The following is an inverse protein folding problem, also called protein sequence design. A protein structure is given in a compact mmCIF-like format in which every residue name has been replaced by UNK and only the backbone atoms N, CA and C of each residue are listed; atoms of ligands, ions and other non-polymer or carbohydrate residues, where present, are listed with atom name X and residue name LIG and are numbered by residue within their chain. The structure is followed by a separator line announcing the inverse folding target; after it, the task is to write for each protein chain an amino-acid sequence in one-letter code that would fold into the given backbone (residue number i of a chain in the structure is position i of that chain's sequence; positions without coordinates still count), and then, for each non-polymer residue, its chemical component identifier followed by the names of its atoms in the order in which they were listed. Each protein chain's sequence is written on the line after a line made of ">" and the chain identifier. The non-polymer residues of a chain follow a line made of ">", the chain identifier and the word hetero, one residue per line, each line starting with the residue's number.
data_IF_865974875332
#
_entry.id   IF_865974875332
#
_cell.length_a   1.000
_cell.length_b   1.000
_cell.length_c   1.000
_cell.angle_alpha   90.00
_cell.angle_beta   90.00
_cell.angle_gamma   90.00
#
_symmetry.space_group_name_H-M   'P 1'
#
loop_
_entity.id
_entity.type
_entity.pdbx_description
1 polymer ?
#
# COMPACT_ATOMS: atom_id res chain seq x y z
N UNK A 1 1.31 3.62 -17.53
CA UNK A 1 0.24 4.58 -16.94
C UNK A 1 0.60 4.50 -15.25
N UNK A 2 0.69 3.68 -14.41
CA UNK A 2 0.76 3.72 -13.25
C UNK A 2 2.18 4.16 -12.31
N UNK A 3 3.12 4.41 -13.42
CA UNK A 3 4.49 4.49 -13.10
C UNK A 3 5.00 5.88 -13.43
N UNK A 4 3.88 6.50 -14.94
CA UNK A 4 4.09 7.91 -14.98
C UNK A 4 3.08 9.00 -14.01
N UNK A 5 2.37 8.53 -13.41
CA UNK A 5 1.43 9.25 -12.36
C UNK A 5 2.45 9.43 -10.90
N UNK A 6 3.12 8.59 -10.55
CA UNK A 6 4.55 8.63 -9.77
C UNK A 6 5.58 9.64 -10.23
N UNK A 7 5.83 9.47 -11.74
CA UNK A 7 6.90 10.31 -12.25
C UNK A 7 6.24 12.02 -12.13
N UNK A 8 5.23 12.02 -12.34
CA UNK A 8 4.69 13.38 -12.41
C UNK A 8 3.97 13.54 -11.06
N UNK A 9 4.19 12.72 -10.21
CA UNK A 9 3.96 13.27 -8.05
C UNK A 9 5.68 13.43 -7.68
N UNK A 10 6.58 13.20 -8.36
CA UNK A 10 7.71 13.06 -7.74
C UNK A 10 8.12 14.79 -8.24
N UNK A 11 8.06 15.26 -10.28
CA UNK A 11 8.49 16.06 -10.77
C UNK A 11 7.83 17.38 -9.89
N UNK A 12 6.70 17.08 -9.52
CA UNK A 12 5.81 17.97 -8.92
C UNK A 12 6.25 18.30 -7.57
N UNK A 13 6.25 17.60 -6.78
CA UNK A 13 7.15 17.65 -4.97
C UNK A 13 8.61 18.56 -5.60
N UNK A 14 9.42 17.86 -6.67
CA UNK A 14 11.29 18.46 -7.01
C UNK A 14 11.26 19.45 -7.05
N UNK A 15 10.12 20.31 -8.19
CA UNK A 15 9.63 21.46 -8.03
C UNK A 15 9.59 22.35 -7.43
N UNK A 16 8.41 21.76 -6.15
CA UNK A 16 8.01 23.05 -4.98
C UNK A 16 9.40 22.94 -3.88
N UNK A 17 10.54 22.44 -4.10
CA UNK A 17 11.23 22.33 -3.33
C UNK A 17 12.53 22.83 -3.96
N UNK A 18 12.36 22.82 -4.94
CA UNK A 18 13.62 23.44 -6.00
C UNK A 18 15.03 22.44 -6.06
N UNK A 19 14.41 21.12 -6.65
CA UNK A 19 15.95 19.95 -6.69
C UNK A 19 14.88 19.43 -8.10
N UNK A 20 15.76 19.08 -8.62
CA UNK A 20 16.03 17.98 -9.97
C UNK A 20 15.36 16.43 -9.22
N UNK A 21 13.80 16.17 -10.26
CA UNK A 21 13.33 15.19 -10.07
C UNK A 21 14.12 13.69 -10.20
N UNK A 22 14.19 13.13 -9.10
CA UNK A 22 15.03 11.35 -9.41
C UNK A 22 13.92 10.46 -8.97
N UNK A 23 13.18 9.64 -9.63
CA UNK A 23 12.33 9.23 -9.37
C UNK A 23 13.12 7.65 -9.60
N UNK A 24 12.74 6.85 -7.99
CA UNK A 24 14.00 5.63 -7.84
C UNK A 24 12.80 4.80 -7.36
N UNK A 25 13.11 3.36 -8.06
CA UNK A 25 11.96 2.26 -8.53
C UNK A 25 13.61 1.21 -7.48
N UNK A 26 12.61 0.31 -6.80
CA UNK A 26 13.34 -0.88 -6.33
C UNK A 26 12.03 -2.30 -6.39
N UNK A 27 12.52 -3.56 -6.57
CA UNK A 27 11.73 -4.57 -6.50
C UNK A 27 11.26 -4.76 -5.53
N UNK A 28 11.66 -4.58 -4.21
CA UNK A 28 10.87 -4.46 -2.97
C UNK A 28 11.14 -3.68 -2.07
N UNK A 29 10.11 -4.26 -1.21
CA UNK A 29 9.50 -3.19 -0.58
C UNK A 29 10.70 -2.85 0.81
N UNK A 30 11.09 -3.97 0.54
CA UNK A 30 12.83 -3.99 2.00
C UNK A 30 13.89 -3.02 1.02
N UNK A 31 14.10 -3.04 -0.17
CA UNK A 31 14.98 -2.05 -0.80
C UNK A 31 14.63 -0.81 -0.34
N UNK A 32 13.33 -0.49 -1.14
CA UNK A 32 12.59 0.69 -0.65
C UNK A 32 13.21 1.09 0.82
N UNK A 33 12.79 0.61 1.66
CA UNK A 33 12.99 1.19 2.97
C UNK A 33 14.53 1.35 3.17
N UNK A 34 15.43 0.73 3.02
CA UNK A 34 17.10 0.86 2.60
C UNK A 34 17.44 2.19 1.75
N UNK A 35 16.62 2.60 0.58
CA UNK A 35 16.68 3.74 0.25
C UNK A 35 16.59 4.86 1.29
N UNK A 36 15.19 4.93 2.15
CA UNK A 36 14.69 5.86 3.31
C UNK A 36 16.16 5.83 4.33
N UNK A 37 16.59 4.33 5.04
CA UNK A 37 17.54 3.79 5.99
C UNK A 37 18.55 4.89 5.68
N UNK A 38 19.47 4.81 4.42
CA UNK A 38 20.74 5.61 4.52
C UNK A 38 20.53 6.61 3.50
N UNK A 39 19.70 7.99 3.71
CA UNK A 39 19.07 8.54 3.21
C UNK A 39 19.56 9.02 1.29
N UNK A 40 19.36 7.70 1.04
CA UNK A 40 19.35 7.67 -0.44
C UNK A 40 18.01 7.96 -0.93
N UNK A 41 17.43 8.85 -0.54
CA UNK A 41 16.21 9.20 -1.26
C UNK A 41 15.66 10.23 0.18
N UNK A 42 14.76 11.48 -0.77
CA UNK A 42 14.03 12.36 0.76
C UNK A 42 13.22 12.63 0.89
N UNK A 43 12.41 11.64 -0.14
CA UNK A 43 10.52 11.21 0.36
C UNK A 43 10.93 9.74 -0.47
N UNK A 44 9.97 8.67 0.48
CA UNK A 44 9.11 7.82 -0.07
C UNK A 44 7.82 7.17 -0.23
N UNK A 45 7.42 6.26 -0.92
CA UNK A 45 5.77 6.07 -0.42
C UNK A 45 6.14 4.44 -0.08
N UNK A 46 5.48 4.43 1.02
CA UNK A 46 6.06 3.10 1.42
C UNK A 46 4.74 2.36 2.22
N UNK A 47 4.73 1.00 1.61
CA UNK A 47 3.49 0.42 2.57
C UNK A 47 3.53 0.33 3.99
N UNK A 48 2.41 0.44 4.79
CA UNK A 48 2.24 0.60 6.53
C UNK A 48 3.47 -0.39 7.15
N UNK A 49 3.53 -1.77 6.61
CA UNK A 49 4.48 -3.01 7.60
C UNK A 49 5.76 -2.48 7.07
N UNK A 50 6.25 -1.92 6.30
CA UNK A 50 7.46 -1.02 5.76
C UNK A 50 7.77 0.01 6.90
N UNK A 51 7.33 1.09 6.50
CA UNK A 51 6.93 2.05 7.72
C UNK A 51 7.19 1.78 9.04
N UNK A 52 6.22 0.70 9.54
CA UNK A 52 6.15 0.40 11.31
C UNK A 52 7.50 -0.27 11.28
N UNK A 53 8.26 -0.92 9.97
CA UNK A 53 9.48 -1.53 10.56
C UNK A 53 10.85 -0.58 10.54
N UNK A 54 10.72 0.69 9.71
CA UNK A 54 11.33 1.65 9.74
C UNK A 54 11.39 2.95 10.48
N UNK A 55 10.01 3.11 11.19
CA UNK A 55 9.60 3.68 12.25
C UNK A 55 10.37 3.21 13.72
N UNK A 56 10.28 1.78 13.80
CA UNK A 56 10.77 0.87 14.99
C UNK A 56 12.46 1.17 14.70
N UNK A 57 12.98 0.63 13.16
CA UNK A 57 14.32 0.54 13.40
C UNK A 57 15.72 1.89 13.29
N UNK A 58 14.74 2.35 12.57
CA UNK A 58 15.89 4.15 12.60
C UNK A 58 14.90 5.39 12.50
N UNK A 59 13.90 5.50 13.13
CA UNK A 59 12.79 6.46 13.52
C UNK A 59 12.09 7.15 12.34
N UNK A 60 11.96 6.13 10.93
CA UNK A 60 11.02 6.77 9.71
C UNK A 60 9.95 7.37 10.40
N UNK A 61 9.74 8.72 9.57
CA UNK A 61 8.96 9.25 10.07
C UNK A 61 8.07 9.41 8.93
N UNK A 62 6.29 9.38 9.71
CA UNK A 62 5.21 9.89 8.64
C UNK A 62 5.53 11.45 8.26
N UNK A 63 5.22 11.80 7.12
CA UNK A 63 5.05 13.24 6.36
C UNK A 63 3.89 13.84 6.43
N UNK A 64 3.20 13.03 5.96
CA UNK A 64 1.43 12.87 4.98
C UNK A 64 0.86 11.35 5.02
N UNK A 65 -0.48 11.67 4.28
CA UNK A 65 -1.29 10.23 4.25
C UNK A 65 -1.96 10.67 3.55
N UNK A 66 -1.93 9.85 2.25
CA UNK A 66 -3.48 10.83 1.34
C UNK A 66 -4.72 10.75 1.58
N UNK A 67 -5.67 11.33 1.48
CA UNK A 67 -6.99 11.14 1.35
C UNK A 67 -7.83 10.81 0.29
N UNK A 68 -8.24 9.62 0.49
CA UNK A 68 -8.84 9.40 -0.52
C UNK A 68 -10.95 8.94 -0.01
N UNK A 69 -11.60 9.77 -0.64
CA UNK A 69 -12.93 9.59 -0.42
C UNK A 69 -13.04 10.16 0.96
N UNK A 70 -12.35 11.28 1.59
CA UNK A 70 -12.86 11.93 2.89
C UNK A 70 -12.32 10.86 4.04
N UNK A 71 -11.53 9.75 3.86
CA UNK A 71 -10.62 8.46 4.57
C UNK A 71 -9.22 8.17 4.46
N UNK A 72 -9.00 8.11 5.46
CA UNK A 72 -7.99 8.27 5.50
C UNK A 72 -7.11 6.80 6.05
N UNK A 73 -8.23 5.72 5.83
CA UNK A 73 -7.99 4.32 6.30
C UNK A 73 -8.62 3.85 5.40
N UNK A 74 -8.03 2.22 5.36
CA UNK A 74 -8.36 1.34 3.67
C UNK A 74 -8.56 0.20 4.39
N UNK A 75 -8.10 -1.40 3.84
CA UNK A 75 -8.88 -2.49 4.55
C UNK A 75 -7.91 -3.20 3.40
N UNK A 76 -7.40 -4.76 4.17
CA UNK A 76 -7.02 -5.59 3.45
C UNK A 76 -8.34 -6.17 2.56
N UNK A 77 -8.12 -6.44 1.94
CA UNK A 77 -9.35 -7.27 0.96
C UNK A 77 -8.78 -8.36 -0.15
N UNK A 78 -9.33 -9.37 0.54
CA UNK A 78 -8.77 -10.69 -0.66
C UNK A 78 -10.00 -11.23 -1.67
N UNK A 79 -9.52 -11.30 -2.93
CA UNK A 79 -10.58 -10.55 -4.12
C UNK A 79 -10.38 -12.53 -4.72
N UNK A 80 -11.62 -12.68 -5.39
CA UNK A 80 -11.46 -14.44 -5.96
C UNK A 80 -12.26 -13.96 -7.54
N UNK A 81 -11.94 -15.09 -8.25
CA UNK A 81 -12.96 -14.80 -9.55
C UNK A 81 -14.21 -14.61 -9.59
N UNK A 82 -15.15 -14.01 -9.79
CA UNK A 82 -16.68 -14.16 -9.78
C UNK A 82 -17.33 -15.57 -9.57
N UNK A 83 -16.78 -16.22 -11.03
CA UNK A 83 -17.33 -17.92 -10.85
C UNK A 83 -16.33 -19.00 -10.15
N UNK A 84 -15.30 -18.52 -9.35
CA UNK A 84 -15.46 -19.51 -8.05
C UNK A 84 -16.62 -19.76 -6.98
N UNK A 85 -16.23 -20.64 -6.30
CA UNK A 85 -16.77 -21.43 -5.32
C UNK A 85 -16.98 -20.31 -3.98
N UNK A 86 -16.10 -19.76 -3.92
CA UNK A 86 -15.14 -19.11 -2.57
C UNK A 86 -16.13 -18.36 -1.67
N UNK A 87 -16.30 -17.98 -0.69
CA UNK A 87 -17.34 -17.29 -0.24
C UNK A 87 -16.40 -17.11 1.06
N UNK A 88 -15.40 -17.18 0.98
CA UNK A 88 -14.21 -17.08 2.54
C UNK A 88 -12.98 -17.66 2.27
N UNK A 89 -11.95 -16.50 2.88
CA UNK A 89 -10.37 -16.82 2.50
C UNK A 89 -10.21 -18.45 2.94
N UNK A 90 -11.03 -19.04 3.82
CA UNK A 90 -10.80 -20.46 4.03
C UNK A 90 -11.04 -21.35 2.78
N UNK A 91 -12.24 -20.71 2.36
CA UNK A 91 -12.30 -21.70 0.40
C UNK A 91 -10.97 -21.86 -0.53
N UNK A 92 -10.19 -20.84 0.16
CA UNK A 92 -8.86 -21.26 -0.67
C UNK A 92 -7.65 -21.85 -0.69
N UNK A 93 -7.84 -22.32 0.46
CA UNK A 93 -7.09 -23.59 0.73
C UNK A 93 -6.50 -24.83 -0.19
N UNK A 94 -5.70 -24.60 -0.11
CA UNK A 94 -5.11 -25.06 -1.48
C UNK A 94 -4.70 -24.81 -2.51
N UNK A 95 -5.34 -23.80 -2.83
CA UNK A 95 -5.47 -23.08 -4.21
C UNK A 95 -4.06 -21.59 -4.03
N UNK A 96 -4.02 -21.42 -5.59
CA UNK A 96 -2.77 -20.34 -5.77
C UNK A 96 -3.44 -19.30 -5.23
N UNK A 97 -2.60 -18.41 -4.60
CA UNK A 97 -2.80 -17.05 -3.97
C UNK A 97 -1.39 -16.13 -4.50
N UNK A 98 -1.85 -14.91 -4.63
CA UNK A 98 -1.37 -13.71 -5.26
C UNK A 98 -1.28 -12.53 -4.26
N UNK A 99 0.21 -12.19 -3.31
CA UNK A 99 0.59 -11.34 -3.26
C UNK A 99 0.91 -10.16 -3.67
N UNK A 100 1.41 -9.21 -3.56
CA UNK A 100 2.16 -7.97 -3.63
C UNK A 100 3.79 -8.01 -3.15
N UNK A 101 4.13 -8.57 -2.08
CA UNK A 101 5.15 -9.21 -1.49
C UNK A 101 5.08 -9.74 -0.03
N UNK A 102 5.80 -10.63 0.14
CA UNK A 102 5.86 -11.38 1.82
C UNK A 102 5.23 -10.06 2.89
N UNK A 103 6.05 -8.94 3.22
CA UNK A 103 5.77 -8.09 3.90
C UNK A 103 4.80 -6.99 3.68
N UNK A 104 3.92 -7.58 2.73
CA UNK A 104 3.04 -6.53 2.22
C UNK A 104 1.82 -6.85 3.48
N UNK A 105 1.64 -5.67 4.18
CA UNK A 105 0.73 -5.35 5.15
C UNK A 105 -0.92 -5.81 4.77
N UNK A 106 -1.74 -5.34 3.70
CA UNK A 106 -2.55 -5.85 3.06
C UNK A 106 -2.93 -6.86 2.45
N UNK A 107 -1.73 -7.34 1.49
CA UNK A 107 -1.50 -8.30 0.73
C UNK A 107 -1.33 -10.20 1.41
N UNK A 108 -0.74 -9.76 2.41
CA UNK A 108 -0.29 -10.91 3.16
C UNK A 108 -0.28 -11.19 4.51
N UNK A 109 0.22 -10.27 5.63
CA UNK A 109 -0.07 -10.50 6.58
C UNK A 109 -1.13 -10.41 7.19
N UNK A 110 -2.39 -9.26 7.02
CA UNK A 110 -3.08 -9.41 7.24
C UNK A 110 -4.29 -10.57 7.09
N UNK A 111 -3.86 -11.08 5.74
CA UNK A 111 -4.72 -12.27 5.67
C UNK A 111 -4.11 -13.32 6.03
N UNK A 112 -2.69 -13.56 6.56
CA UNK A 112 -1.88 -14.72 6.76
C UNK A 112 -2.50 -15.09 8.65
N UNK A 113 -2.32 -13.41 8.97
CA UNK A 113 -2.51 -13.23 10.49
C UNK A 113 -4.08 -14.04 10.99
N UNK A 114 -5.56 -13.46 10.33
CA UNK A 114 -6.69 -13.63 10.22
C UNK A 114 -6.61 -15.72 10.30
N UNK A 115 -5.88 -16.01 8.92
CA UNK A 115 -5.81 -17.47 9.17
C UNK A 115 -5.04 -18.29 10.72
N UNK A 116 -4.50 -17.65 11.35
CA UNK A 116 -3.72 -17.97 12.02
C UNK A 116 -4.90 -18.00 13.83
N UNK A 117 -5.71 -16.97 13.77
CA UNK A 117 -6.73 -16.71 14.54
C UNK A 117 -7.53 -17.61 13.88
N UNK A 118 -7.86 -18.72 13.21
CA UNK A 118 -8.92 -19.28 12.64
C UNK A 118 -8.26 -20.54 13.10
N UNK A 119 -6.80 -20.74 13.01
CA UNK A 119 -5.82 -21.84 13.76
C UNK A 119 -5.32 -22.53 12.00
N UNK A 120 -5.31 -22.14 11.54
CA UNK A 120 -4.43 -22.32 10.45
C UNK A 120 -3.53 -21.43 9.93
N UNK A 121 -2.23 -22.85 9.80
CA UNK A 121 -0.89 -22.59 9.38
C UNK A 121 -0.62 -21.73 7.91
N UNK A 122 -0.49 -19.96 7.83
CA UNK A 122 -0.75 -19.27 6.35
C UNK A 122 0.87 -19.84 5.82
N UNK A 123 1.95 -20.41 6.18
CA UNK A 123 2.88 -21.25 5.42
C UNK A 123 2.37 -22.02 4.41
N UNK A 124 1.37 -22.89 5.22
CA UNK A 124 0.75 -24.36 4.43
C UNK A 124 -0.44 -24.07 3.79
N UNK A 125 -0.84 -23.01 4.10
CA UNK A 125 -2.54 -22.93 3.62
C UNK A 125 -2.56 -22.84 2.44
N UNK A 126 -1.53 -22.34 1.59
CA UNK A 126 -1.96 -22.31 0.12
C UNK A 126 -1.56 -23.35 -0.92
N UNK A 127 -1.49 -24.16 -1.62
CA UNK A 127 -0.77 -24.46 -2.61
C UNK A 127 0.10 -23.62 -3.07
N UNK A 128 0.16 -22.62 -3.75
CA UNK A 128 1.32 -21.95 -4.45
C UNK A 128 1.02 -20.42 -3.79
N UNK A 129 2.26 -20.07 -3.45
CA UNK A 129 2.18 -18.35 -3.00
C UNK A 129 3.35 -17.29 -3.96
N UNK A 130 2.51 -16.69 -4.64
CA UNK A 130 3.04 -15.79 -5.89
C UNK A 130 3.05 -14.36 -5.22
N UNK A 131 4.22 -14.05 -5.59
CA UNK A 131 5.04 -12.75 -5.40
C UNK A 131 4.88 -11.84 -6.54
N UNK A 132 3.38 -11.24 -7.00
CA UNK A 132 3.06 -10.19 -8.13
C UNK A 132 3.79 -9.30 -8.12
N UNK A 133 4.59 -8.57 -7.04
CA UNK A 133 5.15 -7.64 -7.12
C UNK A 133 4.75 -6.05 -6.77
N UNK A 134 3.16 -6.21 -7.08
CA UNK A 134 2.33 -5.27 -6.85
C UNK A 134 1.00 -5.66 -6.80
N UNK A 135 0.34 -4.68 -5.93
CA UNK A 135 -1.26 -5.08 -5.76
C UNK A 135 -1.85 -5.24 -7.04
N UNK A 136 -2.16 -4.39 -8.23
CA UNK A 136 -2.70 -4.41 -9.39
C UNK A 136 -2.30 -5.72 -10.14
N UNK A 137 -1.23 -5.90 -10.04
CA UNK A 137 -0.84 -7.20 -10.54
C UNK A 137 -1.12 -8.15 -9.74
N UNK A 138 -1.49 -8.49 -8.50
CA UNK A 138 -2.13 -9.71 -7.79
C UNK A 138 -3.44 -9.25 -8.44
N UNK A 139 -3.97 -8.47 -8.80
CA UNK A 139 -5.65 -8.51 -8.99
C UNK A 139 -5.75 -9.06 -10.51
N UNK A 140 -4.95 -8.71 -10.89
CA UNK A 140 -4.39 -9.15 -12.60
C UNK A 140 -4.08 -10.62 -12.55
N UNK A 141 -3.86 -10.89 -11.99
CA UNK A 141 -2.71 -12.80 -11.71
C UNK A 141 -4.67 -13.21 -11.32
N UNK A 142 -5.49 -12.70 -10.81
CA UNK A 142 -6.76 -13.55 -10.63
C UNK A 142 -7.78 -13.21 -11.81
N UNK A 143 -7.81 -12.30 -12.38
CA UNK A 143 -8.19 -11.81 -14.08
C UNK A 143 -7.90 -12.71 -15.10
N UNK A 144 -6.35 -12.79 -14.96
CA UNK A 144 -5.64 -14.10 -16.37
C UNK A 144 -5.76 -15.24 -15.71
N UNK A 145 -6.13 -15.99 -14.67
CA UNK A 145 -6.72 -17.48 -13.70
C UNK A 145 -5.37 -17.79 -13.28
N UNK A 146 -4.16 -17.25 -13.51
CA UNK A 146 -2.76 -17.29 -13.10
C UNK A 146 -3.30 -17.48 -11.08
N UNK A 147 -4.15 -17.04 -10.57
CA UNK A 147 -4.06 -17.32 -9.10
C UNK A 147 -5.76 -17.29 -9.05
N UNK A 148 -5.94 -18.64 -7.96
CA UNK A 148 -7.06 -18.45 -7.48
C UNK A 148 -7.80 -17.57 -6.79
N UNK A 149 -6.44 -16.81 -6.22
CA UNK A 149 -7.20 -15.64 -5.51
C UNK A 149 -6.05 -14.59 -4.93
N UNK A 150 -5.99 -13.10 -4.63
CA UNK A 150 -4.79 -12.46 -4.47
C UNK A 150 -5.62 -11.46 -3.17
N UNK A 151 -4.40 -11.24 -2.35
CA UNK A 151 -4.23 -10.22 -1.47
C UNK A 151 -4.14 -9.08 -1.27
N UNK A 152 -4.67 -8.11 -1.61
CA UNK A 152 -4.79 -6.62 -1.90
C UNK A 152 -5.01 -5.73 -0.97
N UNK A 153 -4.48 -4.24 -1.51
CA UNK A 153 -4.89 -3.10 -0.79
C UNK A 153 -6.40 -2.37 -1.36
N UNK A 154 -7.46 -2.42 -0.24
CA UNK A 154 -8.74 -1.99 -0.67
C UNK A 154 -8.95 -0.86 -1.96
N UNK A 155 -8.16 0.03 -1.59
CA UNK A 155 -8.12 1.54 -2.22
C UNK A 155 -6.79 1.18 -4.10
N UNK A 156 -6.34 -0.12 -4.11
CA UNK A 156 -6.28 -0.04 -5.54
C UNK A 156 -6.96 -0.93 -6.05
N UNK A 157 -8.00 -1.90 -5.45
CA UNK A 157 -8.79 -2.83 -6.01
C UNK A 157 -9.90 -1.66 -6.62
N UNK A 158 -10.40 -0.92 -5.72
CA UNK A 158 -11.69 0.13 -5.83
C UNK A 158 -10.90 1.38 -7.00
N UNK A 159 -9.51 1.65 -6.90
CA UNK A 159 -8.67 2.92 -8.23
C UNK A 159 -9.15 1.68 -9.48
N UNK A 160 -8.81 0.57 -9.41
CA UNK A 160 -8.77 -0.31 -10.60
C UNK A 160 -10.26 -1.11 -11.12
N UNK A 161 -11.18 -1.10 -10.64
CA UNK A 161 -12.74 -0.94 -10.67
C UNK A 161 -13.40 0.29 -11.12
N UNK A 162 -12.66 1.59 -10.70
CA UNK A 162 -13.48 2.60 -11.04
C UNK A 162 -13.19 3.28 -12.22
N UNK A 163 -11.76 2.88 -12.95
CA UNK A 163 -10.77 2.31 -13.85
C UNK A 163 -11.98 1.84 -15.07
N UNK A 164 -11.90 0.49 -14.68
CA UNK A 164 -12.72 -1.03 -15.59
C UNK A 164 -13.45 -1.26 -14.56
N UNK A 165 -14.98 -1.07 -14.98
CA UNK A 165 -15.89 -1.82 -13.81
C UNK A 165 -16.04 -3.33 -14.22
N UNK A 166 -15.31 -3.81 -15.27
CA UNK A 166 -15.37 -4.91 -15.72
C UNK A 166 -14.98 -6.22 -15.06
N UNK A 167 -13.96 -5.63 -14.29
CA UNK A 167 -13.27 -5.83 -12.94
C UNK A 167 -13.88 -6.40 -11.59
N UNK A 168 -15.40 -5.92 -11.13
CA UNK A 168 -16.11 -6.06 -10.34
C UNK A 168 -17.25 -7.06 -10.87
N UNK A 169 -17.34 -7.44 -12.20
CA UNK A 169 -18.28 -7.99 -13.33
C UNK A 169 -17.58 -9.33 -12.92
N UNK A 170 -15.95 -9.28 -12.71
CA UNK A 170 -14.96 -10.68 -13.13
C UNK A 170 -14.50 -11.30 -11.82
N UNK A 171 -14.57 -10.55 -10.78
CA UNK A 171 -14.27 -10.71 -9.78
C UNK A 171 -15.26 -10.49 -8.45
N UNK A 172 -14.89 -10.84 -6.90
CA UNK A 172 -16.04 -10.67 -5.66
C UNK A 172 -14.45 -10.81 -4.86
N UNK A 173 -15.06 -9.81 -3.67
CA UNK A 173 -14.55 -10.38 -2.83
C UNK A 173 -14.81 -11.74 -1.39
N UNK A 174 -14.01 -12.21 -0.93
CA UNK A 174 -14.28 -13.01 -0.40
C UNK A 174 -13.74 -13.23 1.14
N UNK A 175 -13.20 -12.06 1.72
CA UNK A 175 -12.35 -11.44 3.20
C UNK A 175 -12.10 -9.78 2.86
N UNK A 176 -12.77 -9.15 3.91
CA UNK A 176 -12.31 -7.69 4.27
C UNK A 176 -11.90 -7.50 5.72
N UNK A 177 -11.08 -6.77 5.91
CA UNK A 177 -10.39 -6.80 7.35
C UNK A 177 -10.70 -5.46 8.04
N UNK A 178 -11.03 -5.48 9.63
CA UNK A 178 -10.96 -3.99 9.37
C UNK A 178 -10.28 -3.01 9.17
N UNK A 179 -10.80 -1.68 9.83
CA UNK A 179 -9.87 -0.48 8.90
C UNK A 179 -8.29 -0.28 9.58
N UNK A 180 -7.67 0.31 8.60
CA UNK A 180 -6.11 0.81 9.33
C UNK A 180 -5.95 2.07 8.47
N UNK A 181 -4.66 2.82 8.89
CA UNK A 181 -4.17 3.73 7.86
C UNK A 181 -3.62 3.63 6.73
N UNK A 182 -3.82 4.19 5.72
CA UNK A 182 -3.32 4.25 4.51
C UNK A 182 -2.18 4.18 4.39
N UNK A 183 -1.32 3.83 3.55
CA UNK A 183 0.51 3.67 3.47
C UNK A 183 0.71 5.38 3.17
N UNK A 184 1.27 5.59 4.02
CA UNK A 184 2.17 6.77 4.43
C UNK A 184 3.02 7.59 3.25
N UNK A 185 3.64 8.62 2.97
CA UNK A 185 4.61 9.42 2.20
C UNK A 185 5.79 9.32 3.97
N UNK A 186 6.88 8.82 3.14
CA UNK A 186 7.60 8.87 4.47
C UNK A 186 8.93 9.42 4.28
N UNK A 187 9.78 9.78 5.32
CA UNK A 187 11.35 10.93 5.25
C UNK A 187 12.06 9.96 6.24
N UNK A 188 13.64 10.27 5.98
CA UNK A 188 14.02 9.90 7.22
C UNK A 188 14.06 11.01 8.49
N UNK A 189 13.90 10.41 9.18
CA UNK A 189 14.44 11.54 10.91
C UNK A 189 15.73 12.66 10.81
N UNK A 190 16.43 12.30 10.22
CA UNK A 190 17.63 13.41 9.67
C UNK A 190 17.65 14.23 8.40
N UNK A 191 16.65 13.78 7.68
CA UNK A 191 16.18 14.55 6.58
C UNK A 191 16.43 16.36 7.23
N UNK A 192 16.94 17.62 6.59
CA UNK A 192 16.94 18.46 6.76
C UNK A 192 15.44 19.41 7.43
N UNK A 193 15.66 19.77 7.98
CA UNK A 193 14.41 20.38 8.69
C UNK A 193 13.93 20.93 7.86
N UNK A 194 13.94 21.93 7.27
CA UNK A 194 13.89 23.30 6.33
C UNK A 194 13.08 22.29 4.85
N UNK A 195 13.90 21.26 4.68
CA UNK A 195 13.54 20.35 3.71
C UNK A 195 12.36 19.79 4.30
N UNK A 196 11.89 19.35 5.10
CA UNK A 196 10.90 18.41 5.83
C UNK A 196 10.06 19.32 5.49
N UNK A 197 9.46 20.60 5.91
CA UNK A 197 8.69 21.14 6.22
C UNK A 197 8.11 22.03 4.99
N UNK A 198 9.20 21.81 3.98
CA UNK A 198 8.55 22.52 2.34
C UNK A 198 7.96 21.28 1.64
N UNK A 199 8.24 19.60 2.11
CA UNK A 199 7.61 18.64 1.36
C UNK A 199 6.35 18.45 1.98
N UNK A 200 6.50 18.97 3.15
CA UNK A 200 5.31 18.65 4.12
C UNK A 200 4.25 19.71 3.23
N UNK A 201 4.65 21.08 3.06
CA UNK A 201 3.71 21.97 2.96
C UNK A 201 3.45 21.86 1.33
N UNK A 202 4.51 20.92 1.05
CA UNK A 202 3.70 20.60 -0.83
C UNK A 202 2.87 19.88 -0.88
N UNK A 203 2.83 18.35 -0.18
CA UNK A 203 2.11 17.88 -0.10
C UNK A 203 0.97 17.96 0.69
N UNK A 204 0.54 18.96 1.41
CA UNK A 204 -0.87 19.49 1.78
C UNK A 204 -1.19 20.29 0.78
N UNK A 205 -0.59 21.24 0.92
CA UNK A 205 -0.86 22.30 -0.15
C UNK A 205 -1.47 21.60 -1.72
N UNK A 206 -1.01 20.84 -2.01
CA UNK A 206 -1.49 20.09 -3.43
C UNK A 206 -2.22 20.57 -4.06
N UNK A 207 -3.86 19.84 -3.60
CA UNK A 207 -4.94 20.31 -3.49
C UNK A 207 -5.55 21.28 -4.23
N UNK A 208 -4.57 22.08 -3.40
CA UNK A 208 -4.98 24.13 -4.21
C UNK A 208 -4.37 24.57 -5.39
N UNK A 209 -3.38 23.86 -5.78
CA UNK A 209 -1.92 24.33 -7.05
C UNK A 209 -2.93 23.45 -8.60
N UNK A 210 -3.16 23.88 -9.18
CA UNK A 210 -4.09 23.56 -10.19
C UNK A 210 -3.07 22.11 -10.88
N UNK A 211 -1.64 22.51 -10.95
CA UNK A 211 -1.34 21.20 -11.40
C UNK A 211 -0.99 20.00 -10.14
N UNK A 212 -0.76 20.09 -9.44
CA UNK A 212 -1.19 19.26 -8.20
C UNK A 212 -2.12 18.80 -8.06
N UNK A 213 -3.63 19.36 -8.15
CA UNK A 213 -5.01 18.62 -8.33
C UNK A 213 -5.03 17.88 -9.26
N UNK A 214 -4.29 17.82 -10.70
CA UNK A 214 -4.41 16.92 -11.49
C UNK A 214 -3.57 15.64 -11.47
N UNK A 215 -2.46 15.97 -10.52
CA UNK A 215 -1.28 14.76 -10.38
C UNK A 215 -1.93 14.16 -9.73
N UNK A 216 -3.11 14.91 -8.28
CA UNK A 216 -3.85 14.18 -7.24
C UNK A 216 -5.26 13.27 -8.28
N UNK A 217 -5.71 13.62 -8.91
CA UNK A 217 -6.84 13.12 -9.92
C UNK A 217 -6.57 12.13 -10.44
N UNK A 218 -5.02 12.18 -10.91
CA UNK A 218 -4.81 10.81 -11.81
C UNK A 218 -4.23 9.69 -10.90
N UNK A 219 -3.93 9.84 -9.11
CA UNK A 219 -3.21 9.36 -8.59
C UNK A 219 -4.65 8.61 -7.47
N UNK A 220 -5.82 9.36 -8.02
CA UNK A 220 -7.15 9.20 -6.85
C UNK A 220 -7.08 9.22 -5.77
N UNK A 221 -5.99 10.49 -5.70
CA UNK A 221 -6.22 10.93 -4.21
C UNK A 221 -6.90 12.40 -4.33
N UNK A 222 -7.64 12.57 -2.94
CA UNK A 222 -8.30 13.44 -2.88
C UNK A 222 -7.38 14.66 -2.78
N UNK A 223 -6.54 14.45 -1.73
CA UNK A 223 -5.59 15.23 -1.06
C UNK A 223 -4.90 14.78 0.18
N UNK A 224 -3.73 15.04 0.60
CA UNK A 224 -2.48 14.96 1.60
C UNK A 224 -2.74 15.51 3.06
N UNK A 225 -2.50 14.61 4.13
CA UNK A 225 -2.94 15.83 5.35
C UNK A 225 -1.45 14.59 5.92
N UNK A 226 -1.83 15.34 7.26
CA UNK A 226 -0.78 15.15 8.39
C UNK A 226 -0.92 14.19 8.73
N UNK A 227 -0.88 12.56 9.07
CA UNK A 227 -1.46 11.75 10.10
C UNK A 227 -1.28 12.11 11.66
N UNK A 228 -2.87 11.65 11.83
CA UNK A 228 -3.16 11.63 13.54
C UNK A 228 -2.05 10.93 14.31
N UNK A 229 -1.36 11.09 15.00
CA UNK A 229 -0.31 9.99 16.13
C UNK A 229 -1.20 8.51 16.11
N UNK A 230 -1.94 8.12 16.15
CA UNK A 230 -2.90 7.28 16.46
C UNK A 230 -3.39 6.63 15.27
N UNK A 231 -2.99 6.88 14.25
CA UNK A 231 -3.57 6.77 12.84
C UNK A 231 -3.23 5.23 12.72
N UNK A 232 -1.87 4.83 12.95
CA UNK A 232 -0.98 3.52 12.86
C UNK A 232 -0.96 2.64 14.02
N UNK A 233 -1.68 2.66 14.88
CA UNK A 233 -1.96 2.18 16.33
C UNK A 233 -2.54 0.35 16.05
N UNK A 234 -3.43 0.78 15.16
CA UNK A 234 -4.05 -0.41 15.44
C UNK A 234 -3.49 -1.89 14.15
N UNK A 235 -2.49 -0.92 13.47
CA UNK A 235 -0.91 -2.02 12.59
C UNK A 235 -0.14 -2.09 13.03
N UNK A 236 0.17 -1.18 14.17
CA UNK A 236 1.07 -1.48 15.12
C UNK A 236 1.41 -2.72 16.05
N UNK A 237 -0.47 -2.28 16.71
CA UNK A 237 -0.93 -3.41 17.47
C UNK A 237 -1.15 -5.15 16.79
N UNK A 238 -1.45 -5.28 15.08
CA UNK A 238 -1.39 -5.92 14.74
C UNK A 238 0.16 -6.75 13.75
N UNK A 239 1.39 -5.72 13.89
CA UNK A 239 2.23 -6.15 13.05
C UNK A 239 2.96 -6.78 14.62
N UNK A 240 3.00 -6.28 15.95
CA UNK A 240 3.28 -7.00 17.22
C UNK A 240 3.19 -8.43 17.44
N UNK A 241 1.80 -8.77 16.91
CA UNK A 241 0.93 -9.79 16.89
C UNK A 241 1.64 -11.00 15.55
N UNK A 242 1.54 -10.38 14.94
CA UNK A 242 2.23 -10.96 13.57
C UNK A 242 3.91 -11.31 14.01
N UNK A 243 5.11 -10.68 14.86
CA UNK A 243 5.94 -11.03 15.24
C UNK A 243 6.09 -11.80 16.46
N UNK A 244 5.10 -11.91 16.91
CA UNK A 244 5.14 -12.55 18.44
C UNK A 244 5.06 -14.54 17.95
N UNK A 245 6.32 -14.55 16.82
CA UNK A 245 6.17 -16.34 16.52
C UNK A 245 6.34 -16.75 17.70
#
# INVERSE_FOLDING_TARGET
>A
KTMERYEAFVEYLARKVGRDPVCLRRPTYAETNELVRYGRCEVALVCVCPFLRGERDFGMQALAVPQIRDAVTTHSVVVAPRSSEATSLLDLRGKRFASADIVSYSGWIVPALWLREQKEDPDGFFGEHILAGSHDRSVQAVLMGHADGAGVLSLVYDQMAAEDPTILERTKTVFKSEAFGVPPVVVHPALDGKLKEQLRAALVGMHKDPEGAKVLAALGIQRFVVPEATLFDSARALAKRWEAR
#
